data_IF_531943531373
#
_entry.id   IF_531943531373
#
_cell.length_a   1.000
_cell.length_b   1.000
_cell.length_c   1.000
_cell.angle_alpha   90.00
_cell.angle_beta   90.00
_cell.angle_gamma   90.00
#
_symmetry.space_group_name_H-M   'P 1'
#
loop_
_entity.id
_entity.type
_entity.pdbx_description
1 polymer ?
#
# COMPACT_ATOMS: atom_id res chain seq x y z
N UNK A 1 2.39 29.66 33.29
CA UNK A 1 2.18 28.32 34.12
C UNK A 1 1.53 27.33 33.96
N UNK A 2 2.97 26.18 33.46
CA UNK A 2 3.09 24.76 33.50
C UNK A 2 2.19 24.23 31.94
N UNK A 3 3.67 24.22 31.27
CA UNK A 3 2.99 22.93 30.06
C UNK A 3 3.34 21.63 30.59
N UNK A 4 2.42 20.45 30.01
CA UNK A 4 2.63 19.08 30.67
C UNK A 4 3.02 18.36 29.56
N UNK A 5 4.40 18.37 29.32
CA UNK A 5 4.59 17.33 28.20
C UNK A 5 5.17 15.56 28.84
N UNK A 6 4.46 14.68 28.92
CA UNK A 6 5.01 13.56 29.50
C UNK A 6 5.38 12.59 28.15
N UNK A 7 6.64 12.85 28.08
CA UNK A 7 7.77 11.68 27.82
C UNK A 7 8.07 10.88 28.70
N UNK A 8 7.52 9.52 28.26
CA UNK A 8 8.15 8.15 29.42
C UNK A 8 9.13 7.56 28.35
N UNK A 9 10.05 7.86 29.56
CA UNK A 9 11.35 7.61 29.28
C UNK A 9 11.68 5.57 28.84
N UNK A 10 13.08 6.12 28.05
CA UNK A 10 13.03 4.97 27.51
C UNK A 10 13.46 3.75 28.62
N UNK A 11 13.49 2.53 28.40
CA UNK A 11 13.87 1.14 28.65
C UNK A 11 14.74 0.29 27.82
N UNK A 12 16.19 -0.01 28.22
CA UNK A 12 16.98 -0.90 27.26
C UNK A 12 16.74 -2.29 28.18
N UNK A 13 15.50 -2.78 27.75
CA UNK A 13 15.32 -4.03 27.91
C UNK A 13 16.29 -5.15 27.10
N UNK A 14 17.23 -6.08 28.03
CA UNK A 14 17.62 -7.52 27.84
C UNK A 14 18.70 -7.58 26.38
N UNK A 15 19.89 -7.44 26.32
CA UNK A 15 20.74 -7.92 25.30
C UNK A 15 20.80 -9.42 26.46
N UNK A 16 20.25 -10.87 26.31
CA UNK A 16 20.52 -11.93 26.47
C UNK A 16 21.60 -12.96 25.57
N UNK A 17 22.63 -12.85 25.25
CA UNK A 17 23.28 -13.72 24.74
C UNK A 17 23.17 -15.31 24.97
N UNK A 18 22.26 -15.81 23.81
CA UNK A 18 22.31 -17.35 24.69
C UNK A 18 22.99 -18.09 23.09
N UNK A 19 24.80 -18.17 23.80
CA UNK A 19 25.87 -18.72 22.87
C UNK A 19 25.14 -20.36 22.77
N UNK A 20 25.18 -21.06 21.63
CA UNK A 20 25.69 -22.69 21.23
C UNK A 20 24.49 -23.21 21.82
N UNK A 21 24.03 -24.16 20.30
CA UNK A 21 23.44 -25.24 20.68
C UNK A 21 22.85 -25.83 19.07
N UNK A 22 23.03 -26.30 18.57
CA UNK A 22 22.81 -27.10 17.37
C UNK A 22 22.84 -26.49 15.49
N UNK A 23 23.39 -27.46 15.18
CA UNK A 23 23.51 -27.54 13.92
C UNK A 23 24.25 -26.40 12.38
N UNK A 24 25.45 -26.51 12.17
CA UNK A 24 25.62 -26.16 11.16
C UNK A 24 24.81 -26.27 9.96
N UNK A 25 23.63 -25.59 9.44
CA UNK A 25 22.82 -26.26 8.26
C UNK A 25 23.94 -25.94 7.21
N UNK A 26 24.20 -27.04 6.68
CA UNK A 26 25.35 -27.48 6.05
C UNK A 26 25.17 -26.46 4.82
N UNK A 27 25.83 -25.99 4.06
CA UNK A 27 26.18 -24.72 3.46
C UNK A 27 26.00 -26.37 2.23
N UNK A 28 24.83 -25.82 1.71
CA UNK A 28 24.24 -26.52 0.55
C UNK A 28 24.91 -25.56 -0.27
N UNK A 29 26.13 -25.74 -1.31
CA UNK A 29 26.50 -25.11 -2.46
C UNK A 29 25.01 -25.54 -3.22
N UNK A 30 24.46 -24.42 -3.06
CA UNK A 30 23.21 -23.96 -4.03
C UNK A 30 24.03 -23.90 -5.32
N UNK A 31 23.91 -24.49 -6.05
CA UNK A 31 24.79 -24.78 -6.90
C UNK A 31 24.46 -23.31 -8.10
N UNK A 32 25.46 -22.57 -7.96
CA UNK A 32 25.44 -21.06 -9.00
C UNK A 32 25.00 -21.32 -10.94
N UNK A 33 24.49 -22.72 -10.77
CA UNK A 33 24.27 -22.98 -12.63
C UNK A 33 22.80 -22.62 -12.47
N UNK A 34 22.10 -21.32 -13.03
CA UNK A 34 21.17 -20.81 -13.58
C UNK A 34 21.29 -21.78 -14.69
N UNK A 35 20.00 -22.36 -15.02
CA UNK A 35 19.52 -23.06 -15.46
C UNK A 35 19.93 -22.88 -17.12
N UNK A 36 20.68 -23.22 -17.51
CA UNK A 36 22.04 -23.00 -18.99
C UNK A 36 20.59 -24.06 -19.70
N UNK A 37 20.30 -23.51 -20.74
CA UNK A 37 19.64 -24.06 -21.72
C UNK A 37 20.73 -25.20 -22.29
N UNK A 38 20.08 -25.81 -23.18
CA UNK A 38 21.17 -26.63 -24.16
C UNK A 38 22.22 -26.09 -24.95
N UNK A 39 21.89 -25.22 -25.16
CA UNK A 39 23.10 -24.23 -25.95
C UNK A 39 23.89 -22.96 -25.28
N UNK A 40 23.89 -23.07 -23.65
CA UNK A 40 24.81 -22.37 -22.50
C UNK A 40 24.20 -20.77 -22.96
N UNK A 41 22.50 -20.54 -23.50
CA UNK A 41 22.52 -19.62 -23.24
C UNK A 41 21.49 -19.37 -21.59
N UNK A 42 21.22 -18.07 -21.16
CA UNK A 42 20.46 -17.77 -20.05
C UNK A 42 19.13 -17.63 -20.42
N UNK A 43 18.80 -18.62 -19.75
CA UNK A 43 17.28 -18.91 -20.00
C UNK A 43 16.22 -17.64 -19.80
N UNK A 44 15.41 -17.27 -20.71
CA UNK A 44 14.61 -16.33 -20.40
C UNK A 44 13.75 -16.29 -19.18
N UNK A 45 13.46 -15.78 -18.23
CA UNK A 45 12.86 -15.81 -16.95
C UNK A 45 11.78 -15.48 -17.05
N UNK A 46 10.43 -16.00 -17.29
CA UNK A 46 9.20 -15.40 -17.34
C UNK A 46 9.12 -14.32 -16.23
N UNK A 47 8.77 -13.20 -16.99
CA UNK A 47 8.25 -11.93 -16.27
C UNK A 47 6.90 -11.78 -15.73
N UNK A 48 6.92 -11.74 -14.55
CA UNK A 48 4.87 -11.79 -13.78
C UNK A 48 4.93 -10.44 -14.20
N UNK A 49 3.74 -9.87 -14.18
CA UNK A 49 3.38 -8.85 -14.49
C UNK A 49 3.27 -8.12 -13.04
N UNK A 50 2.95 -6.72 -13.24
CA UNK A 50 3.24 -5.62 -11.62
C UNK A 50 1.99 -6.54 -11.61
N UNK A 51 2.00 -6.36 -10.13
CA UNK A 51 0.63 -5.95 -9.47
C UNK A 51 -0.53 -5.11 -9.50
N UNK A 52 -1.57 -5.28 -9.71
CA UNK A 52 -2.47 -4.34 -9.69
C UNK A 52 -3.29 -4.15 -8.14
N UNK A 53 -3.55 -2.92 -7.71
CA UNK A 53 -4.16 -2.94 -6.45
C UNK A 53 -3.92 -1.15 -5.91
N UNK A 54 -2.86 -0.34 -6.26
CA UNK A 54 -2.90 0.68 -6.74
C UNK A 54 -3.19 1.60 -7.31
N UNK A 55 -4.50 1.73 -7.97
CA UNK A 55 -5.18 2.40 -8.96
C UNK A 55 -5.69 3.63 -8.38
N UNK A 56 -5.92 3.86 -7.05
CA UNK A 56 -6.44 4.96 -6.28
C UNK A 56 -5.34 5.48 -5.72
N UNK A 57 -4.74 6.47 -6.22
CA UNK A 57 -3.72 7.36 -5.35
C UNK A 57 -4.56 9.05 -4.95
N UNK A 58 -4.04 9.08 -3.93
CA UNK A 58 -4.90 10.06 -2.91
C UNK A 58 -4.81 11.43 -3.05
N UNK A 59 -5.81 11.93 -3.81
CA UNK A 59 -5.10 13.46 -4.10
C UNK A 59 -6.63 14.63 -3.71
N UNK A 60 -6.60 15.41 -3.05
CA UNK A 60 -7.95 16.42 -2.80
C UNK A 60 -8.11 16.77 -3.83
N UNK A 61 -7.25 17.91 -4.68
CA UNK A 61 -7.48 18.31 -5.59
C UNK A 61 -8.23 17.56 -6.95
N UNK A 62 -7.67 16.45 -7.23
CA UNK A 62 -8.33 15.88 -8.14
C UNK A 62 -9.89 15.07 -7.54
N UNK A 63 -10.27 14.75 -6.05
CA UNK A 63 -11.30 14.61 -5.91
C UNK A 63 -12.11 15.41 -5.91
N UNK A 64 -12.19 16.59 -5.41
CA UNK A 64 -13.03 18.24 -5.49
C UNK A 64 -13.28 18.03 -6.66
N UNK A 65 -12.65 18.57 -7.58
CA UNK A 65 -12.59 18.30 -9.26
C UNK A 65 -13.76 18.04 -9.68
N UNK A 66 -13.58 16.48 -9.49
CA UNK A 66 -14.05 15.25 -10.80
C UNK A 66 -15.70 15.09 -9.34
N UNK A 67 -15.37 15.17 -8.20
CA UNK A 67 -16.33 14.61 -7.22
C UNK A 67 -17.25 15.57 -6.04
N UNK A 68 -16.38 16.79 -6.31
CA UNK A 68 -17.12 17.71 -5.14
C UNK A 68 -18.71 18.38 -5.53
N UNK A 69 -19.03 19.04 -4.94
CA UNK A 69 -20.60 19.79 -5.06
C UNK A 69 -20.58 20.65 -6.35
N UNK A 70 -19.83 21.21 -6.16
CA UNK A 70 -19.68 22.75 -7.74
C UNK A 70 -19.66 21.80 -9.03
N UNK A 71 -18.95 20.64 -8.81
CA UNK A 71 -18.99 19.56 -10.48
C UNK A 71 -20.24 19.11 -10.24
N UNK A 72 -21.08 18.95 -9.24
CA UNK A 72 -22.35 18.21 -9.98
C UNK A 72 -23.58 18.82 -9.72
N UNK A 73 -23.79 20.60 -9.93
CA UNK A 73 -23.95 21.51 -9.85
C UNK A 73 -24.04 22.45 -11.49
N UNK A 74 -22.73 21.90 -12.05
CA UNK A 74 -22.65 22.52 -13.27
C UNK A 74 -23.08 21.49 -14.84
N UNK A 75 -23.75 20.87 -14.54
CA UNK A 75 -24.30 19.57 -15.17
C UNK A 75 -25.85 19.14 -14.63
N UNK A 76 -26.67 19.24 -15.79
CA UNK A 76 -28.31 18.70 -15.34
C UNK A 76 -28.27 17.38 -14.78
N UNK A 77 -27.21 16.02 -15.52
CA UNK A 77 -26.89 14.62 -15.13
C UNK A 77 -26.72 14.91 -13.87
N UNK A 78 -25.57 15.95 -13.30
CA UNK A 78 -24.85 15.64 -12.11
C UNK A 78 -25.87 16.03 -10.91
N UNK A 79 -27.17 17.21 -11.22
CA UNK A 79 -27.87 17.68 -10.51
C UNK A 79 -29.06 16.09 -10.09
N UNK A 80 -29.23 15.78 -11.12
CA UNK A 80 -29.84 14.43 -11.23
C UNK A 80 -29.34 13.17 -10.05
N UNK A 81 -28.28 13.66 -9.85
CA UNK A 81 -27.42 12.70 -9.04
C UNK A 81 -27.51 13.05 -8.01
N UNK A 82 -27.57 14.00 -7.71
CA UNK A 82 -27.86 14.68 -6.09
C UNK A 82 -29.67 14.48 -5.67
N UNK A 83 -30.15 14.49 -6.47
CA UNK A 83 -31.71 14.37 -6.26
C UNK A 83 -31.88 12.66 -5.94
N UNK A 84 -31.12 11.75 -6.92
CA UNK A 84 -31.28 10.33 -6.38
C UNK A 84 -30.72 10.20 -5.06
N UNK A 85 -29.58 10.71 -4.93
CA UNK A 85 -29.24 10.32 -3.24
C UNK A 85 -29.70 11.45 -2.20
N UNK A 86 -30.76 12.63 -2.31
CA UNK A 86 -31.58 12.94 -1.12
C UNK A 86 -32.92 12.23 -1.17
N UNK A 87 -33.71 11.74 -2.15
CA UNK A 87 -34.51 10.46 -1.89
C UNK A 87 -33.88 9.23 -1.42
N UNK A 88 -32.79 8.71 -1.79
CA UNK A 88 -32.80 7.78 -1.06
C UNK A 88 -32.15 7.92 0.69
N UNK A 89 -31.60 9.04 1.24
CA UNK A 89 -31.24 9.21 2.27
C UNK A 89 -30.06 9.23 2.65
N UNK A 90 -29.14 9.68 1.43
CA UNK A 90 -27.52 9.42 1.83
C UNK A 90 -27.49 10.81 2.81
N UNK A 91 -26.57 10.13 4.03
CA UNK A 91 -25.51 11.25 4.53
C UNK A 91 -24.91 12.12 3.94
N UNK A 92 -24.19 11.42 3.02
CA UNK A 92 -23.29 12.55 2.20
C UNK A 92 -23.55 12.18 0.53
N UNK A 93 -23.85 13.82 0.41
CA UNK A 93 -24.88 13.75 -1.34
C UNK A 93 -23.31 14.36 -2.60
N UNK A 94 -22.20 14.91 -1.65
CA UNK A 94 -21.23 14.94 -2.50
C UNK A 94 -19.72 14.65 -1.78
N UNK A 95 -18.76 14.79 -2.67
CA UNK A 95 -17.20 14.54 -1.89
C UNK A 95 -16.36 15.91 -1.16
#
# INVERSE_FOLDING_TARGET
MAAGSLRSLWGPAGRSAALLGGSPRWLQPRAWLGLLDAWGLPTPQPARGRARGNEYQPSNIKRKHKHGWIRRLSTPAGVQVILRRMLKGRKSLSH
#
